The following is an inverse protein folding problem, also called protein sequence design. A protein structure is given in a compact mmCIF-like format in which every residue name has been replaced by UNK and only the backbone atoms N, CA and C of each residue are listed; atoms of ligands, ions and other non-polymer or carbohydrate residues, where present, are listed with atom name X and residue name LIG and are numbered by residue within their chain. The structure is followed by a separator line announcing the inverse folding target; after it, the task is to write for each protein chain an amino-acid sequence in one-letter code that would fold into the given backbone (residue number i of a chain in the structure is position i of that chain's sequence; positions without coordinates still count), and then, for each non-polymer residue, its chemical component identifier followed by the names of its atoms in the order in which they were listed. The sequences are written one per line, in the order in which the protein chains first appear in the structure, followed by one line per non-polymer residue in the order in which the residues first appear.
data_IF_421519703115
#
_entry.id   IF_421519703115
#
_cell.length_a   1.000
_cell.length_b   1.000
_cell.length_c   1.000
_cell.angle_alpha   90.00
_cell.angle_beta   90.00
_cell.angle_gamma   90.00
#
_symmetry.space_group_name_H-M   'P 1'
#
loop_
_entity.id
_entity.type
_entity.pdbx_description
1 polymer ?
#
# COMPACT_ATOMS: atom_id res chain seq x y z
N UNK A 1 16.77 47.21 -15.46
CA UNK A 1 15.40 46.01 -15.94
C UNK A 1 14.92 45.16 -15.16
N UNK A 2 13.91 45.27 -14.47
CA UNK A 2 13.06 44.42 -13.71
C UNK A 2 12.37 43.39 -14.81
N UNK A 3 12.52 42.32 -14.86
CA UNK A 3 11.66 41.46 -14.92
C UNK A 3 10.48 41.20 -13.75
N UNK A 4 9.70 41.68 -14.00
CA UNK A 4 8.21 41.58 -12.97
C UNK A 4 7.62 40.54 -13.43
N UNK A 5 7.99 39.63 -11.80
CA UNK A 5 7.00 38.66 -12.06
C UNK A 5 5.81 38.35 -12.65
N UNK A 6 5.41 37.81 -13.63
CA UNK A 6 4.12 37.34 -13.96
C UNK A 6 3.72 36.54 -13.06
N UNK A 7 3.16 37.01 -11.78
CA UNK A 7 1.63 35.67 -11.35
C UNK A 7 0.42 35.27 -12.60
N UNK A 8 0.90 34.13 -12.70
CA UNK A 8 0.32 33.02 -12.92
C UNK A 8 -0.25 32.34 -12.18
N UNK A 9 -1.66 32.59 -11.96
CA UNK A 9 -3.20 31.64 -11.70
C UNK A 9 -2.65 31.47 -10.25
N UNK A 10 -3.58 32.30 -9.28
CA UNK A 10 -4.63 31.69 -8.14
C UNK A 10 -5.58 30.57 -8.51
N UNK A 11 -5.35 29.42 -7.30
CA UNK A 11 -6.39 28.23 -7.67
C UNK A 11 -7.41 27.53 -9.03
N UNK A 12 -6.65 26.73 -9.47
CA UNK A 12 -7.48 25.46 -10.09
C UNK A 12 -7.83 25.13 -7.96
N UNK A 13 -9.49 25.71 -7.91
CA UNK A 13 -9.61 24.90 -6.29
C UNK A 13 -9.94 23.80 -7.04
N UNK A 14 -9.48 22.90 -6.97
CA UNK A 14 -10.02 21.12 -6.71
C UNK A 14 -10.85 21.10 -6.24
N UNK A 15 -12.18 20.99 -7.12
CA UNK A 15 -13.48 20.54 -6.35
C UNK A 15 -13.88 19.38 -6.51
N UNK A 16 -12.98 18.80 -6.07
CA UNK A 16 -13.46 17.25 -5.90
C UNK A 16 -13.66 17.15 -3.52
N UNK A 17 -14.24 16.43 -3.98
CA UNK A 17 -14.83 16.46 -2.07
C UNK A 17 -13.19 16.10 -1.53
N UNK A 18 -13.35 16.73 -0.43
CA UNK A 18 -12.42 16.49 0.35
C UNK A 18 -12.13 14.67 0.97
N UNK A 19 -11.17 14.33 1.04
CA UNK A 19 -10.52 13.00 1.30
C UNK A 19 -10.71 12.29 0.05
N UNK A 20 -10.90 12.57 -1.01
CA UNK A 20 -10.46 12.16 -2.58
C UNK A 20 -9.34 11.95 -3.09
N UNK A 21 -9.26 10.45 -3.37
CA UNK A 21 -7.53 9.82 -4.08
C UNK A 21 -8.18 9.63 -5.46
N UNK A 22 -7.33 10.11 -6.29
CA UNK A 22 -7.72 9.80 -7.58
C UNK A 22 -6.17 9.21 -7.94
N UNK A 23 -6.54 7.72 -8.45
CA UNK A 23 -5.47 7.12 -8.85
C UNK A 23 -5.58 7.13 -10.38
N UNK A 24 -4.47 7.66 -10.77
CA UNK A 24 -4.20 7.21 -12.60
C UNK A 24 -3.16 6.56 -12.81
N UNK A 25 -3.72 6.34 -13.84
CA UNK A 25 -3.47 4.85 -15.23
C UNK A 25 -2.47 5.90 -16.17
N UNK A 26 -1.45 5.83 -16.96
CA UNK A 26 -0.66 6.06 -18.18
C UNK A 26 -1.56 6.29 -19.24
N UNK A 27 -2.87 5.13 -19.45
CA UNK A 27 -3.57 5.33 -20.60
C UNK A 27 -5.08 6.46 -20.49
N UNK A 28 -4.61 7.27 -19.30
CA UNK A 28 -5.60 8.47 -19.07
C UNK A 28 -6.77 7.63 -18.25
N UNK A 29 -7.12 6.69 -17.79
CA UNK A 29 -8.17 6.24 -17.39
C UNK A 29 -7.56 6.59 -15.87
N UNK A 30 -8.67 7.49 -14.79
CA UNK A 30 -8.82 7.41 -13.79
C UNK A 30 -9.84 7.09 -12.85
N UNK A 31 -9.64 7.44 -11.32
CA UNK A 31 -10.31 6.15 -10.88
C UNK A 31 -10.89 6.80 -9.28
N UNK A 32 -11.55 7.75 -9.00
CA UNK A 32 -12.06 8.27 -7.26
C UNK A 32 -12.15 7.36 -6.91
N UNK A 33 -11.73 8.09 -5.15
CA UNK A 33 -11.90 6.69 -4.45
C UNK A 33 -12.24 7.82 -3.43
N UNK A 34 -12.80 7.76 -2.22
CA UNK A 34 -12.97 8.34 -0.66
C UNK A 34 -11.67 7.37 0.12
N UNK A 35 -10.97 8.40 0.93
CA UNK A 35 -10.18 7.59 1.62
C UNK A 35 -10.70 7.72 2.75
N UNK A 36 -10.30 6.45 3.69
CA UNK A 36 -10.92 5.85 4.82
C UNK A 36 -10.40 6.14 6.07
N UNK A 37 -8.48 6.49 5.70
CA UNK A 37 -7.86 7.39 6.95
C UNK A 37 -7.89 8.87 7.33
N UNK A 38 -8.02 9.32 6.22
CA UNK A 38 -7.67 10.97 5.72
C UNK A 38 -9.29 11.16 4.89
N UNK A 39 -10.50 11.30 5.85
CA UNK A 39 -11.78 11.94 5.32
C UNK A 39 -11.51 13.72 4.77
N UNK A 40 -11.12 14.35 5.46
CA UNK A 40 -10.60 15.56 5.55
C UNK A 40 -9.49 15.66 4.93
N UNK A 41 -8.94 15.32 4.28
CA UNK A 41 -7.24 15.50 3.46
C UNK A 41 -7.92 16.70 1.98
N UNK A 42 -7.36 17.48 1.10
CA UNK A 42 -6.78 17.77 0.18
C UNK A 42 -7.09 16.42 -0.93
N UNK A 43 -7.91 16.64 -1.98
CA UNK A 43 -8.26 16.00 -3.03
C UNK A 43 -6.46 15.52 -3.72
N UNK A 44 -6.20 14.39 -3.82
CA UNK A 44 -4.53 13.98 -4.01
C UNK A 44 -4.99 13.21 -5.05
N UNK A 45 -3.82 13.00 -6.00
CA UNK A 45 -3.35 12.63 -7.27
C UNK A 45 -2.41 11.29 -6.79
N UNK A 46 -2.76 9.82 -7.44
CA UNK A 46 -1.70 9.47 -7.08
C UNK A 46 -1.22 8.55 -8.97
N UNK A 47 -0.64 9.02 -8.91
CA UNK A 47 0.25 8.36 -10.39
C UNK A 47 0.79 7.10 -10.69
N UNK A 48 -0.02 5.97 -11.22
CA UNK A 48 0.83 4.72 -11.13
C UNK A 48 1.81 4.60 -12.27
N UNK A 49 3.19 4.30 -11.63
CA UNK A 49 4.49 4.57 -12.77
C UNK A 49 4.73 3.41 -13.76
N UNK A 50 4.61 2.32 -13.17
CA UNK A 50 5.14 1.08 -13.38
C UNK A 50 3.76 0.72 -14.46
N UNK A 51 3.03 1.00 -14.92
CA UNK A 51 2.02 0.94 -16.08
C UNK A 51 2.52 1.28 -17.39
N UNK A 52 3.34 0.74 -17.99
CA UNK A 52 3.26 1.01 -19.32
C UNK A 52 2.29 0.82 -19.89
N UNK A 53 2.04 2.41 -20.73
CA UNK A 53 0.88 2.37 -21.59
C UNK A 53 0.15 1.61 -22.24
N UNK A 54 -1.31 1.24 -22.01
CA UNK A 54 -1.67 -0.04 -22.02
C UNK A 54 -2.30 -0.54 -23.19
N UNK A 55 -1.21 -0.62 -24.12
CA UNK A 55 -1.57 -1.92 -25.42
C UNK A 55 -2.80 -2.91 -24.89
N UNK A 56 -2.12 -3.67 -23.78
CA UNK A 56 -2.28 -5.27 -23.99
C UNK A 56 -3.92 -4.64 -23.10
N UNK A 57 -4.91 -5.42 -22.73
CA UNK A 57 -6.23 -4.99 -22.15
C UNK A 57 -6.22 -5.79 -21.16
N UNK A 58 -5.12 -7.21 -21.31
CA UNK A 58 -4.85 -8.56 -20.48
C UNK A 58 -4.13 -7.76 -19.06
N UNK A 59 -3.36 -6.60 -18.98
CA UNK A 59 -2.69 -5.99 -17.60
C UNK A 59 -3.73 -4.89 -17.42
N UNK A 60 -4.72 -4.54 -17.49
CA UNK A 60 -5.29 -3.53 -16.89
C UNK A 60 -5.74 -4.14 -15.55
N UNK A 61 -5.53 -2.54 -14.82
CA UNK A 61 -5.61 -3.12 -13.54
C UNK A 61 -7.06 -3.66 -13.15
N UNK A 62 -8.25 -2.88 -13.39
CA UNK A 62 -9.41 -3.34 -13.35
C UNK A 62 -9.79 -4.53 -14.55
N UNK A 63 -9.52 -4.33 -15.47
CA UNK A 63 -9.92 -5.51 -16.66
C UNK A 63 -9.40 -5.97 -17.24
N UNK A 64 -7.98 -6.11 -17.00
CA UNK A 64 -6.74 -7.35 -16.77
C UNK A 64 -7.21 -8.90 -16.63
N UNK A 65 -6.03 -9.38 -16.65
CA UNK A 65 -6.35 -10.82 -16.59
C UNK A 65 -7.07 -11.21 -14.42
N UNK A 66 -8.13 -11.65 -15.03
CA UNK A 66 -8.72 -11.58 -13.39
C UNK A 66 -7.93 -12.25 -12.29
N UNK A 67 -8.18 -11.82 -11.30
CA UNK A 67 -7.54 -12.38 -9.99
C UNK A 67 -5.82 -11.93 -9.84
N UNK A 68 -5.32 -11.12 -10.70
CA UNK A 68 -3.62 -10.61 -9.97
C UNK A 68 -3.68 -9.46 -8.97
N UNK A 69 -3.45 -9.69 -7.88
CA UNK A 69 -3.08 -9.00 -7.00
C UNK A 69 -1.68 -8.51 -7.39
N UNK A 70 -0.96 -7.10 -7.50
CA UNK A 70 -0.24 -6.75 -7.53
C UNK A 70 0.09 -5.85 -7.01
N UNK A 71 1.63 -5.32 -6.38
CA UNK A 71 1.71 -4.28 -6.42
C UNK A 71 2.60 -3.32 -7.09
N UNK A 72 1.89 -2.44 -7.90
CA UNK A 72 2.10 -1.03 -8.56
C UNK A 72 3.60 0.06 -8.18
N UNK A 73 4.09 0.53 -8.38
CA UNK A 73 4.74 1.62 -7.99
C UNK A 73 3.59 3.22 -8.54
N UNK A 74 3.28 3.81 -7.53
CA UNK A 74 3.10 5.13 -7.58
C UNK A 74 3.80 6.42 -7.47
N UNK A 75 3.66 7.49 -7.87
CA UNK A 75 4.36 8.69 -7.26
C UNK A 75 2.98 9.30 -6.92
N UNK A 76 2.88 9.67 -5.95
CA UNK A 76 1.92 10.90 -4.88
C UNK A 76 2.33 11.79 -5.13
N UNK A 77 1.14 13.06 -5.76
CA UNK A 77 1.25 14.01 -5.39
C UNK A 77 0.70 15.02 -4.11
N UNK A 78 0.84 15.09 -3.07
CA UNK A 78 0.33 15.99 -2.19
C UNK A 78 0.28 16.70 -1.76
N UNK A 79 -1.20 17.72 -1.89
CA UNK A 79 -0.87 19.42 -1.65
C UNK A 79 -1.69 19.52 -0.34
N UNK A 80 -0.67 20.18 0.43
CA UNK A 80 -1.00 20.25 1.44
C UNK A 80 -0.50 21.72 2.12
N UNK A 81 -1.75 22.70 1.74
CA UNK A 81 -1.96 24.12 1.46
C UNK A 81 -0.56 24.37 0.97
N UNK A 82 0.68 25.48 1.24
CA UNK A 82 1.67 26.05 -0.11
C UNK A 82 2.65 25.08 -0.01
N UNK A 83 2.47 23.78 1.04
CA UNK A 83 3.39 22.56 0.49
C UNK A 83 3.20 21.62 -0.17
N UNK A 84 3.86 20.79 -1.17
CA UNK A 84 3.29 19.54 -2.00
C UNK A 84 4.78 18.67 -0.50
N UNK A 85 4.11 17.53 -0.34
CA UNK A 85 4.49 16.70 0.11
C UNK A 85 4.68 15.65 -1.58
N UNK A 86 5.88 15.50 -2.24
CA UNK A 86 5.84 14.17 -2.91
C UNK A 86 6.85 12.81 -2.88
N UNK A 87 6.56 12.03 -3.77
CA UNK A 87 7.16 10.90 -3.20
C UNK A 87 6.44 9.70 -3.94
N UNK A 88 7.72 8.67 -4.05
CA UNK A 88 6.78 7.75 -4.98
C UNK A 88 6.78 6.49 -3.44
N UNK A 89 5.39 5.74 -4.16
CA UNK A 89 4.81 4.85 -3.07
C UNK A 89 4.33 3.49 -3.84
N UNK A 90 4.67 2.56 -2.89
CA UNK A 90 3.68 0.76 -3.35
C UNK A 90 2.30 1.26 -3.36
N UNK A 91 1.48 0.34 -3.75
CA UNK A 91 0.40 0.64 -4.33
C UNK A 91 -0.22 -0.78 -4.51
N UNK A 92 -0.34 -1.75 -3.47
CA UNK A 92 -1.00 -2.70 -3.35
C UNK A 92 -2.45 -3.37 -3.56
N UNK A 93 -2.74 -3.60 -4.79
CA UNK A 93 -4.25 -3.20 -5.91
C UNK A 93 -5.04 -4.72 -5.74
N UNK A 94 -5.64 -4.97 -5.31
CA UNK A 94 -6.90 -5.89 -5.38
C UNK A 94 -8.24 -5.74 -6.15
N UNK A 95 -8.98 -5.90 -7.12
CA UNK A 95 -9.89 -6.06 -7.87
C UNK A 95 -10.77 -7.61 -7.73
N UNK A 96 -11.91 -7.47 -7.47
CA UNK A 96 -12.86 -8.39 -7.15
C UNK A 96 -14.34 -8.58 -8.10
N UNK A 97 -14.48 -9.32 -9.04
CA UNK A 97 -15.40 -9.38 -9.87
C UNK A 97 -16.85 -9.95 -8.56
N UNK A 98 -18.02 -9.15 -9.10
CA UNK A 98 -19.28 -9.67 -8.51
C UNK A 98 -19.33 -10.98 -8.42
N UNK A 99 -18.89 -11.98 -9.34
CA UNK A 99 -19.37 -13.35 -9.88
C UNK A 99 -18.19 -14.02 -9.93
N UNK A 100 -17.03 -13.54 -8.94
CA UNK A 100 -15.86 -14.95 -8.75
C UNK A 100 -15.58 -14.42 -7.28
N UNK A 101 -16.23 -15.30 -6.49
CA UNK A 101 -16.35 -15.50 -4.94
C UNK A 101 -15.06 -15.78 -4.43
N UNK A 102 -13.96 -16.51 -5.14
CA UNK A 102 -12.39 -16.35 -4.84
C UNK A 102 -11.76 -14.75 -4.53
N UNK A 103 -12.03 -14.36 -5.26
CA UNK A 103 -11.35 -13.00 -5.20
C UNK A 103 -12.22 -11.85 -4.40
N UNK A 104 -13.67 -11.92 -3.72
CA UNK A 104 -13.72 -11.34 -2.55
C UNK A 104 -12.82 -11.94 -1.17
N UNK A 105 -12.49 -13.35 -1.39
CA UNK A 105 -11.16 -13.30 -0.37
C UNK A 105 -10.06 -12.65 -0.16
N UNK A 106 -9.55 -12.06 -1.70
CA UNK A 106 -8.32 -11.36 -1.67
C UNK A 106 -8.74 -10.00 -1.40
N UNK A 107 -9.75 -9.30 -1.32
CA UNK A 107 -10.00 -7.91 -0.59
C UNK A 107 -10.11 -8.06 0.72
N UNK A 108 -10.59 -9.25 1.29
CA UNK A 108 -11.13 -9.68 2.93
C UNK A 108 -9.15 -9.98 3.29
N UNK A 109 -8.65 -10.16 2.88
CA UNK A 109 -7.11 -10.52 2.90
C UNK A 109 -6.62 -9.30 2.94
N UNK A 110 -6.49 -8.61 2.05
CA UNK A 110 -6.14 -7.33 1.64
C UNK A 110 -6.32 -6.25 3.37
N UNK A 111 -7.80 -6.46 3.56
CA UNK A 111 -8.39 -5.72 4.67
C UNK A 111 -7.67 -6.23 5.94
N UNK A 112 -7.52 -7.62 6.04
CA UNK A 112 -6.87 -8.11 7.54
C UNK A 112 -5.53 -7.80 7.52
N UNK A 113 -5.10 -7.51 6.33
CA UNK A 113 -3.15 -6.65 6.51
C UNK A 113 -3.41 -5.61 6.62
N UNK A 114 -4.66 -4.43 6.27
CA UNK A 114 -4.34 -3.36 6.89
C UNK A 114 -4.55 -3.02 8.28
N UNK A 115 -5.86 -4.19 8.58
CA UNK A 115 -6.28 -4.04 10.37
C UNK A 115 -4.85 -4.26 11.16
N UNK A 116 -4.14 -5.39 10.72
CA UNK A 116 -2.96 -5.54 11.23
C UNK A 116 -1.51 -4.38 11.22
N UNK A 117 -1.49 -3.93 10.11
CA UNK A 117 -0.87 -2.24 10.01
C UNK A 117 -1.46 -1.55 11.13
N UNK A 118 -2.51 -1.46 11.20
CA UNK A 118 -3.16 -0.54 12.28
C UNK A 118 -2.61 -0.73 13.20
N UNK A 119 -2.81 -2.40 13.97
CA UNK A 119 -2.24 -2.50 15.56
C UNK A 119 -1.22 -2.43 15.56
N UNK A 120 0.07 -2.53 14.49
CA UNK A 120 1.38 -2.58 14.24
C UNK A 120 1.86 -0.76 14.33
N UNK A 121 0.83 0.04 14.84
CA UNK A 121 1.93 1.62 14.62
C UNK A 121 2.86 1.95 14.66
N UNK A 122 3.38 1.32 15.85
CA UNK A 122 4.67 1.84 16.90
C UNK A 122 6.29 1.34 15.89
N UNK A 123 5.47 -0.05 14.89
CA UNK A 123 6.33 -0.34 14.37
C UNK A 123 6.90 0.20 12.54
N UNK A 124 5.66 1.06 12.17
CA UNK A 124 5.36 1.34 11.30
C UNK A 124 6.88 2.33 10.71
N UNK A 125 7.66 2.60 10.04
CA UNK A 125 8.94 3.37 9.12
C UNK A 125 10.00 2.87 9.61
N UNK A 126 10.09 1.52 10.97
CA UNK A 126 11.21 1.34 11.16
C UNK A 126 11.36 -0.56 11.25
N UNK A 127 10.09 -1.08 11.17
CA UNK A 127 10.40 -2.96 11.14
C UNK A 127 9.43 -3.18 9.92
N UNK A 128 7.99 -2.33 9.92
CA UNK A 128 7.25 -2.76 8.76
C UNK A 128 7.27 -1.31 7.70
N UNK A 129 6.66 -0.94 6.46
CA UNK A 129 6.34 0.01 5.91
C UNK A 129 5.41 1.00 6.40
N UNK A 130 5.63 2.17 6.38
CA UNK A 130 4.34 3.04 6.59
C UNK A 130 3.20 2.68 5.89
N UNK A 131 2.04 2.69 6.79
CA UNK A 131 0.76 2.68 5.95
C UNK A 131 0.21 4.26 5.39
N UNK A 132 -0.30 4.52 4.29
CA UNK A 132 -0.24 5.78 4.21
C UNK A 132 -1.60 5.63 3.40
N UNK A 133 -2.69 4.77 3.61
CA UNK A 133 -4.19 4.94 3.60
C UNK A 133 -4.77 3.91 2.74
N UNK A 134 -5.83 3.17 2.91
CA UNK A 134 -6.16 1.93 2.62
C UNK A 134 -7.65 2.56 1.47
N UNK A 135 -7.89 2.18 0.39
CA UNK A 135 -8.83 3.06 -0.26
C UNK A 135 -9.93 1.76 -0.94
N UNK A 136 -11.09 2.00 -0.71
CA UNK A 136 -12.03 1.22 -1.31
C UNK A 136 -13.11 1.56 -2.22
N UNK A 137 -13.92 0.67 -3.48
CA UNK A 137 -14.29 1.44 -4.34
C UNK A 137 -15.36 0.24 -5.14
N UNK A 138 -16.20 0.83 -5.72
CA UNK A 138 -17.13 0.06 -6.87
C UNK A 138 -17.28 0.37 -8.44
N UNK A 139 -16.64 -0.09 -8.75
CA UNK A 139 -16.81 0.38 -10.07
C UNK A 139 -17.44 -0.70 -10.84
N UNK A 140 -18.48 -0.28 -11.71
CA UNK A 140 -19.61 -1.20 -11.98
C UNK A 140 -19.56 -2.52 -11.40
N UNK A 141 -19.57 -3.67 -11.60
CA UNK A 141 -19.42 -4.75 -11.39
C UNK A 141 -17.91 -5.54 -10.41
N UNK A 142 -17.35 -4.39 -10.43
CA UNK A 142 -16.00 -4.55 -9.91
C UNK A 142 -15.69 -3.44 -8.69
N UNK A 143 -15.88 -4.53 -6.85
CA UNK A 143 -14.99 -4.49 -5.84
C UNK A 143 -13.62 -3.84 -6.17
N UNK A 144 -12.86 -3.16 -5.67
CA UNK A 144 -11.89 -2.81 -5.64
C UNK A 144 -11.07 -2.05 -3.74
N UNK A 145 -9.81 -2.95 -3.86
CA UNK A 145 -9.37 -2.59 -3.03
C UNK A 145 -7.73 -1.95 -2.44
N UNK A 146 -7.30 -1.34 -2.40
CA UNK A 146 -6.12 -0.63 -2.50
C UNK A 146 -5.72 -0.02 -1.13
N UNK A 147 -3.97 -0.90 -0.69
CA UNK A 147 -3.35 -0.65 0.55
C UNK A 147 -2.24 0.50 0.03
N UNK A 148 -1.85 1.70 0.59
CA UNK A 148 -0.72 2.96 -0.07
C UNK A 148 -0.32 2.63 0.93
N UNK A 149 1.44 2.28 0.74
CA UNK A 149 2.32 1.74 1.35
C UNK A 149 3.48 2.91 1.45
N UNK A 150 4.84 3.23 2.21
CA UNK A 150 5.74 3.54 1.98
C UNK A 150 6.54 2.47 1.12
N UNK A 151 6.97 3.55 -0.29
CA UNK A 151 7.77 2.79 -1.53
C UNK A 151 9.55 1.57 -0.61
N UNK A 152 9.19 0.24 -0.44
CA UNK A 152 10.14 -0.12 -0.08
C UNK A 152 10.08 -1.17 -1.53
N UNK A 153 11.36 -1.34 -2.03
CA UNK A 153 12.06 -2.21 -3.20
C UNK A 153 13.54 -2.25 -3.67
N UNK A 154 14.20 -1.54 -3.16
CA UNK A 154 15.42 -2.19 -3.11
C UNK A 154 15.70 -3.20 -3.04
N UNK A 155 17.31 -3.78 -3.92
CA UNK A 155 17.68 -5.48 -3.46
C UNK A 155 17.81 -5.40 -1.61
N UNK A 156 17.83 -6.34 -1.33
CA UNK A 156 18.61 -6.68 0.46
C UNK A 156 20.33 -6.66 0.15
N UNK A 157 21.02 -6.43 0.93
CA UNK A 157 22.37 -6.43 0.54
C UNK A 157 22.51 -7.34 0.10
N UNK A 158 23.57 -7.17 -1.09
CA UNK A 158 24.43 -8.63 -1.57
C UNK A 158 25.08 -9.11 -1.07
N UNK A 159 26.00 -8.88 0.25
CA UNK A 159 26.58 -9.45 1.49
C UNK A 159 25.67 -10.23 2.43
N UNK A 160 25.58 -11.21 2.44
CA UNK A 160 25.25 -12.44 2.83
C UNK A 160 25.19 -12.47 4.65
N UNK A 161 25.69 -12.25 5.19
CA UNK A 161 25.88 -11.91 7.12
C UNK A 161 25.27 -10.49 7.01
N UNK A 162 25.72 -9.72 6.49
CA UNK A 162 25.10 -8.21 6.31
C UNK A 162 22.95 -8.49 6.18
N UNK A 163 23.35 -8.95 5.38
CA UNK A 163 21.44 -9.26 5.03
C UNK A 163 21.07 -10.68 5.95
N UNK A 164 21.63 -11.38 6.57
CA UNK A 164 21.17 -12.50 8.10
C UNK A 164 20.53 -11.80 9.31
N UNK A 165 22.24 -10.85 8.89
CA UNK A 165 21.86 -9.92 10.17
C UNK A 165 20.60 -8.71 9.99
N UNK A 166 20.38 -8.26 9.50
CA UNK A 166 18.91 -7.40 9.11
C UNK A 166 18.06 -8.22 9.03
N UNK A 167 17.97 -9.87 8.53
CA UNK A 167 16.45 -10.14 8.74
C UNK A 167 16.28 -10.77 9.91
N UNK A 168 16.99 -10.90 10.87
CA UNK A 168 17.48 -11.25 12.18
C UNK A 168 16.72 -9.99 13.52
N UNK A 169 17.65 -8.63 13.18
CA UNK A 169 17.07 -7.92 13.93
C UNK A 169 15.64 -7.18 13.10
N UNK A 170 15.54 -7.83 12.60
CA UNK A 170 13.40 -6.51 12.08
C UNK A 170 12.99 -8.05 12.72
N UNK A 171 13.12 -9.26 12.50
CA UNK A 171 12.55 -10.25 13.11
C UNK A 171 12.03 -9.85 14.60
N UNK A 172 13.76 -10.22 15.21
CA UNK A 172 13.26 -9.89 16.71
C UNK A 172 12.49 -8.50 17.28
N UNK A 173 12.79 -7.52 16.89
CA UNK A 173 12.22 -6.48 16.94
C UNK A 173 10.26 -6.93 16.33
N UNK A 174 9.89 -7.19 15.30
CA UNK A 174 8.73 -7.87 14.91
C UNK A 174 8.11 -8.45 16.52
N UNK A 175 9.22 -9.64 16.80
CA UNK A 175 8.50 -10.48 17.87
C UNK A 175 8.60 -9.97 19.46
N UNK A 176 9.06 -9.18 19.48
CA UNK A 176 9.84 -8.75 20.85
C UNK A 176 8.33 -7.69 20.82
N UNK A 177 7.43 -7.05 20.14
CA UNK A 177 6.34 -6.82 19.82
C UNK A 177 5.25 -7.28 20.02
N UNK A 178 5.60 -8.88 20.59
CA UNK A 178 4.42 -9.84 21.05
C UNK A 178 3.76 -10.11 19.62
N UNK A 179 4.05 -10.16 18.44
CA UNK A 179 3.69 -11.14 17.19
C UNK A 179 4.26 -11.79 16.46
N UNK A 180 3.39 -12.46 15.57
CA UNK A 180 4.23 -13.47 14.71
C UNK A 180 3.54 -13.14 13.05
N UNK A 181 4.94 -13.27 12.33
CA UNK A 181 4.34 -12.92 11.11
C UNK A 181 3.79 -13.89 10.31
N UNK A 182 3.79 -14.94 10.78
CA UNK A 182 2.69 -16.10 10.13
C UNK A 182 3.56 -16.58 8.88
N UNK A 183 4.17 -16.19 7.77
CA UNK A 183 4.96 -16.76 6.57
C UNK A 183 6.35 -16.24 6.39
N UNK A 184 7.42 -15.49 7.83
CA UNK A 184 8.56 -16.01 7.56
C UNK A 184 9.29 -17.19 7.21
N UNK A 185 9.38 -17.33 6.14
CA UNK A 185 10.13 -18.80 5.93
C UNK A 185 11.75 -18.34 5.68
N UNK A 186 12.30 -19.64 4.62
CA UNK A 186 13.66 -19.77 4.33
C UNK A 186 13.73 -18.75 3.53
N UNK A 187 12.86 -18.01 2.62
CA UNK A 187 13.07 -17.38 1.11
C UNK A 187 13.15 -15.63 2.04
N UNK A 188 13.67 -14.78 0.79
CA UNK A 188 13.81 -13.11 1.48
C UNK A 188 12.80 -12.96 0.71
N UNK A 189 11.46 -13.44 0.18
CA UNK A 189 10.07 -12.36 -0.19
C UNK A 189 9.93 -11.86 0.77
N UNK A 190 9.55 -11.97 1.81
CA UNK A 190 8.88 -10.83 3.09
C UNK A 190 9.95 -9.91 3.68
N UNK A 191 10.73 -9.57 2.87
CA UNK A 191 11.72 -8.81 3.30
C UNK A 191 12.20 -7.98 2.26
N UNK A 192 12.11 -6.43 2.42
CA UNK A 192 12.38 -5.59 1.48
C UNK A 192 13.05 -4.49 1.61
N UNK A 193 14.32 -3.76 1.22
CA UNK A 193 14.66 -2.69 1.64
C UNK A 193 14.06 -1.40 0.98
N UNK A 194 14.30 -0.44 2.17
CA UNK A 194 13.89 1.08 1.47
C UNK A 194 14.86 1.32 0.43
N UNK A 195 14.32 2.03 -0.91
CA UNK A 195 14.66 3.00 -1.65
C UNK A 195 15.71 4.00 -1.28
N UNK A 196 16.99 3.91 -0.95
CA UNK A 196 17.86 5.19 -0.63
C UNK A 196 17.33 6.57 -1.07
N UNK A 197 16.78 7.63 0.04
CA UNK A 197 16.88 8.98 0.08
C UNK A 197 17.58 9.18 0.57
N UNK A 198 18.07 10.71 0.30
CA UNK A 198 19.31 11.56 0.56
C UNK A 198 19.21 11.45 2.32
N UNK A 199 20.13 11.06 2.85
CA UNK A 199 19.97 11.24 4.78
C UNK A 199 20.10 9.57 4.90
N UNK A 200 19.35 8.84 4.29
CA UNK A 200 18.80 7.65 5.61
C UNK A 200 20.17 6.74 5.26
N UNK A 201 20.08 5.89 6.40
CA UNK A 201 21.52 4.79 6.97
C UNK A 201 20.94 3.93 5.23
N UNK A 202 21.96 3.16 5.17
CA UNK A 202 22.17 2.68 3.55
C UNK A 202 21.53 1.08 4.26
N UNK A 203 20.79 0.76 3.35
CA UNK A 203 19.37 -0.35 3.21
C UNK A 203 18.96 -0.74 4.77
N UNK A 204 18.22 -0.06 5.09
CA UNK A 204 17.00 -0.13 6.22
C UNK A 204 16.30 -0.89 5.50
N UNK A 205 16.00 -2.46 5.99
CA UNK A 205 15.24 -3.39 5.66
C UNK A 205 13.85 -3.43 6.20
N UNK A 206 12.74 -3.58 5.41
CA UNK A 206 11.02 -3.76 6.00
C UNK A 206 11.06 -5.27 5.80
N UNK A 207 9.82 -5.58 6.94
CA UNK A 207 9.22 -7.09 7.07
C UNK A 207 7.86 -6.30 5.94
N UNK A 208 7.35 -7.21 5.33
CA UNK A 208 6.33 -6.97 4.33
C UNK A 208 5.38 -7.63 4.56
N UNK A 209 4.25 -8.01 4.05
CA UNK A 209 3.53 -9.14 3.59
C UNK A 209 2.75 -9.61 5.06
N UNK A 210 1.76 -8.73 5.78
CA UNK A 210 1.65 -8.63 6.93
C UNK A 210 0.26 -9.63 7.41
N UNK A 211 -0.75 -9.95 5.87
CA UNK A 211 -1.62 -10.78 5.90
C UNK A 211 -2.28 -12.35 6.74
N UNK A 212 -0.90 -12.37 7.27
CA UNK A 212 -1.21 -13.71 8.47
C UNK A 212 -0.41 -13.47 9.58
N UNK A 213 0.14 -12.22 9.82
CA UNK A 213 0.41 -11.94 11.08
C UNK A 213 -0.45 -12.16 12.14
N UNK A 214 -0.18 -12.18 13.17
CA UNK A 214 -1.24 -12.59 14.71
C UNK A 214 -0.23 -12.16 15.86
N UNK A 215 -1.26 -11.73 16.80
CA UNK A 215 -0.12 -11.64 18.03
C UNK A 215 0.22 -12.68 19.01
N UNK A 216 0.75 -13.25 19.42
CA UNK A 216 1.69 -14.21 20.45
C UNK A 216 0.46 -14.52 21.57
N UNK A 217 -0.12 -13.80 22.07
CA UNK A 217 -0.47 -13.98 23.69
C UNK A 217 -2.30 -13.97 23.50
N UNK A 218 -2.82 -14.49 22.24
CA UNK A 218 -4.27 -14.77 21.68
C UNK A 218 -5.40 -14.65 22.84
N UNK A 219 -5.80 -13.40 22.23
CA UNK A 219 -7.26 -13.35 22.25
C UNK A 219 -8.05 -12.90 21.02
N UNK A 220 -8.20 -14.16 19.99
CA UNK A 220 -9.24 -14.48 18.86
C UNK A 220 -9.92 -15.35 19.05
N UNK A 221 -10.68 -16.07 20.27
CA UNK A 221 -11.59 -16.99 20.97
C UNK A 221 -13.10 -16.14 20.01
N UNK A 222 -13.24 -15.31 19.25
CA UNK A 222 -13.86 -15.06 18.35
C UNK A 222 -14.12 -15.16 16.84
N UNK A 223 -12.26 -15.77 16.76
CA UNK A 223 -11.86 -16.29 15.46
C UNK A 223 -12.32 -17.75 14.92
N UNK A 224 -12.40 -18.65 15.54
CA UNK A 224 -13.16 -19.79 15.46
C UNK A 224 -14.48 -20.32 15.39
N UNK A 225 -15.44 -19.48 15.71
CA UNK A 225 -16.71 -19.25 15.87
C UNK A 225 -17.35 -18.81 14.28
N UNK A 226 -16.71 -17.49 13.81
CA UNK A 226 -17.21 -16.69 12.28
C UNK A 226 -16.76 -18.40 11.57
N UNK A 227 -15.51 -18.69 11.57
CA UNK A 227 -15.29 -19.48 10.44
C UNK A 227 -16.11 -20.88 10.36
N UNK A 228 -16.43 -21.33 11.83
CA UNK A 228 -17.57 -22.47 11.81
C UNK A 228 -19.03 -22.10 11.62
N UNK A 229 -19.19 -21.12 11.58
CA UNK A 229 -20.47 -20.53 11.23
C UNK A 229 -20.42 -19.94 9.60
N UNK A 230 -19.96 -20.28 9.19
CA UNK A 230 -19.88 -19.95 7.33
C UNK A 230 -19.43 -21.29 6.47
N UNK A 231 -19.70 -22.06 7.30
CA UNK A 231 -19.37 -23.38 6.81
C UNK A 231 -20.75 -24.31 7.13
N UNK A 232 -21.71 -24.27 7.79
CA UNK A 232 -23.13 -24.39 8.19
C UNK A 232 -23.72 -23.48 7.05
#
# INVERSE_FOLDING_TARGET
MVLTSKHAVVGDEDHRPRGTITIRFGDGMNYDFTSTHHPNMIPTDIYMTDVIDQVDPCRHPLYGHKGRKRVYIGWHHKKQGWHTLEGYIAVKWVAAWKDIPTQKQDILRLKRERDNYDRLKCLQGRVIPWLLDYITGVFEDVTVACMILERCGSELPRDLALRKERKREITEQFHASGWLHGSIGISDENFTAIDRQDGDPPNTTRLVSLALARRIDGDDTSRDEELSRASQ
#
